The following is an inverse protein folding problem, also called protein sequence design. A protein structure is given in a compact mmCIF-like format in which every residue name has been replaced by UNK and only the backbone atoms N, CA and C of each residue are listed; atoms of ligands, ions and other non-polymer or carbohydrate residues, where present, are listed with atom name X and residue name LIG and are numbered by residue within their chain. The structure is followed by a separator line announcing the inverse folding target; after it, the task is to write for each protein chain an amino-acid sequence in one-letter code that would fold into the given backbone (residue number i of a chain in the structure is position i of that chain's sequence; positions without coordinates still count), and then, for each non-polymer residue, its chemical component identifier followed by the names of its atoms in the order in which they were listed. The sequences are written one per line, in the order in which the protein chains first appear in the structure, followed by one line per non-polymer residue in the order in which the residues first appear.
data_IF_596307210498
#
_entry.id   IF_596307210498
#
_cell.length_a   1.000
_cell.length_b   1.000
_cell.length_c   1.000
_cell.angle_alpha   90.00
_cell.angle_beta   90.00
_cell.angle_gamma   90.00
#
_symmetry.space_group_name_H-M   'P 1'
#
loop_
_entity.id
_entity.type
_entity.pdbx_description
1 polymer ?
#
# COMPACT_ATOMS: atom_id res chain seq x y z
N UNK A 1 7.18 11.40 -12.18
CA UNK A 1 7.65 10.02 -11.67
C UNK A 1 6.29 9.56 -11.99
N UNK A 2 6.18 8.02 -12.33
CA UNK A 2 5.46 7.35 -12.16
C UNK A 2 4.96 6.06 -11.64
N UNK A 3 4.85 5.91 -10.54
CA UNK A 3 4.69 4.87 -9.39
C UNK A 3 2.98 4.42 -9.04
N UNK A 4 2.73 3.69 -9.89
CA UNK A 4 1.27 2.95 -9.48
C UNK A 4 1.80 2.18 -8.70
N UNK A 5 0.45 1.56 -7.73
CA UNK A 5 0.43 0.28 -6.91
C UNK A 5 1.05 -0.59 -7.78
N UNK A 6 2.08 -1.40 -7.27
CA UNK A 6 2.16 -3.15 -7.56
C UNK A 6 0.97 -3.86 -7.65
N UNK A 7 0.60 -4.49 -8.43
CA UNK A 7 -0.34 -5.42 -8.69
C UNK A 7 -1.66 -4.64 -10.05
N UNK A 8 -1.96 -3.33 -9.42
CA UNK A 8 -2.78 -2.61 -9.70
C UNK A 8 -3.47 -2.50 -11.33
N UNK A 9 -3.94 -3.30 -11.40
CA UNK A 9 -4.25 -3.60 -13.23
C UNK A 9 -4.61 -2.41 -14.02
N UNK A 10 -5.62 -2.03 -13.00
CA UNK A 10 -6.71 -1.16 -13.59
C UNK A 10 -5.88 0.86 -13.70
N UNK A 11 -4.75 0.91 -13.16
CA UNK A 11 -3.50 2.05 -13.73
C UNK A 11 -2.52 1.48 -13.96
N UNK A 12 -1.99 0.31 -13.83
CA UNK A 12 -0.83 -0.24 -14.57
C UNK A 12 -1.11 -0.49 -15.78
N UNK A 13 -2.18 -0.74 -16.77
CA UNK A 13 -2.59 -0.95 -18.02
C UNK A 13 -2.80 0.33 -19.03
N UNK A 14 -3.14 1.60 -17.76
CA UNK A 14 -2.46 2.56 -18.70
C UNK A 14 -0.74 2.91 -19.07
N UNK A 15 0.29 2.51 -18.32
CA UNK A 15 1.57 2.36 -18.86
C UNK A 15 1.77 1.72 -19.97
N UNK A 16 2.34 2.73 -21.27
CA UNK A 16 3.08 1.93 -21.81
C UNK A 16 4.61 2.76 -22.10
N UNK A 17 5.23 2.04 -22.84
CA UNK A 17 6.95 2.56 -23.38
C UNK A 17 6.74 3.10 -25.41
N UNK A 18 6.65 4.17 -24.97
CA UNK A 18 6.82 5.05 -26.30
C UNK A 18 7.98 5.56 -26.51
N UNK A 19 9.15 5.18 -27.54
CA UNK A 19 10.31 5.51 -27.93
C UNK A 19 11.52 5.49 -26.61
N UNK A 20 10.80 4.48 -26.53
CA UNK A 20 11.86 4.36 -24.96
C UNK A 20 11.37 5.21 -23.67
N UNK A 21 10.41 5.60 -23.77
CA UNK A 21 9.83 6.57 -22.82
C UNK A 21 8.89 5.68 -22.05
N UNK A 22 8.78 5.87 -20.27
CA UNK A 22 7.26 5.36 -20.00
C UNK A 22 6.30 6.45 -19.89
N UNK A 23 5.09 5.93 -20.75
CA UNK A 23 4.39 6.77 -20.78
C UNK A 23 3.37 6.51 -19.96
N UNK A 24 2.05 7.44 -19.63
CA UNK A 24 0.57 6.92 -19.27
C UNK A 24 -0.01 7.24 -20.28
N UNK A 25 -1.00 6.40 -20.55
CA UNK A 25 -2.56 6.59 -21.77
C UNK A 25 -3.62 7.36 -20.74
N UNK A 26 -4.32 7.72 -22.01
CA UNK A 26 -5.67 7.90 -21.78
C UNK A 26 -6.42 6.91 -21.91
N UNK A 27 -7.53 7.10 -20.99
CA UNK A 27 -8.52 5.61 -20.93
C UNK A 27 -9.24 5.14 -22.73
N UNK A 28 -9.92 6.18 -23.37
CA UNK A 28 -10.09 6.06 -24.49
C UNK A 28 -8.86 5.84 -25.32
N UNK A 29 -7.54 5.74 -25.08
CA UNK A 29 -6.69 5.16 -25.99
C UNK A 29 -6.31 3.85 -25.98
N UNK A 30 -6.50 3.38 -24.52
CA UNK A 30 -5.80 1.77 -24.46
C UNK A 30 -6.21 1.17 -25.57
N UNK A 31 -7.28 1.49 -26.12
CA UNK A 31 -7.63 0.35 -27.37
C UNK A 31 -6.55 -0.21 -28.27
N UNK A 32 -5.77 1.20 -28.33
CA UNK A 32 -4.72 1.05 -29.61
C UNK A 32 -3.48 0.52 -29.56
N UNK A 33 -3.44 0.64 -27.80
CA UNK A 33 -2.00 -0.44 -27.49
C UNK A 33 -2.36 -2.21 -27.59
N UNK A 34 -3.79 -2.88 -27.25
CA UNK A 34 -3.96 -3.97 -27.46
C UNK A 34 -3.45 -4.76 -26.46
N UNK A 35 -3.45 -4.16 -25.30
CA UNK A 35 -2.67 -4.90 -24.09
C UNK A 35 -1.51 -5.39 -24.07
N UNK A 36 -0.28 -4.33 -24.35
CA UNK A 36 0.46 -3.86 -23.73
C UNK A 36 1.13 -3.30 -23.08
N UNK A 37 1.06 -3.80 -22.19
CA UNK A 37 1.60 -3.54 -20.52
C UNK A 37 3.24 -3.10 -20.17
N UNK A 38 3.59 -1.52 -20.01
CA UNK A 38 5.08 -1.58 -20.10
C UNK A 38 5.13 -2.59 -18.24
N UNK A 39 6.37 -3.01 -18.10
CA UNK A 39 6.89 -3.90 -16.99
C UNK A 39 7.96 -3.54 -17.14
N UNK A 40 8.43 -2.75 -15.59
CA UNK A 40 10.06 -2.66 -15.70
C UNK A 40 10.66 -3.77 -15.87
N UNK A 41 11.53 -4.02 -16.68
CA UNK A 41 12.43 -5.05 -17.09
C UNK A 41 13.26 -5.34 -15.65
N UNK A 42 13.62 -4.40 -14.60
CA UNK A 42 14.61 -4.47 -13.57
C UNK A 42 13.48 -5.64 -12.07
N UNK A 43 12.05 -5.03 -12.47
CA UNK A 43 11.33 -5.53 -11.51
C UNK A 43 11.19 -7.49 -12.25
N UNK A 44 10.64 -7.75 -13.13
CA UNK A 44 10.87 -9.37 -13.92
C UNK A 44 12.34 -9.77 -13.40
N UNK A 45 13.90 -9.23 -13.96
CA UNK A 45 14.48 -9.78 -13.30
C UNK A 45 15.07 -10.06 -11.83
N UNK A 46 14.31 -9.30 -11.00
CA UNK A 46 14.98 -8.87 -9.43
C UNK A 46 13.69 -10.49 -9.10
N UNK A 47 12.53 -10.31 -9.18
CA UNK A 47 11.46 -11.21 -8.93
C UNK A 47 11.85 -12.85 -9.64
N UNK A 48 12.60 -12.57 -10.50
CA UNK A 48 13.07 -14.02 -11.61
C UNK A 48 11.73 -14.34 -12.19
N UNK A 49 10.83 -13.57 -12.25
CA UNK A 49 9.29 -14.36 -12.55
C UNK A 49 8.95 -13.39 -14.30
N UNK A 50 8.58 -14.55 -15.03
CA UNK A 50 8.63 -13.33 -16.39
C UNK A 50 7.51 -12.45 -16.56
N UNK A 51 7.27 -11.61 -17.26
CA UNK A 51 6.80 -10.11 -17.22
C UNK A 51 5.23 -10.72 -17.68
N UNK A 52 5.00 -11.89 -18.34
CA UNK A 52 3.57 -12.32 -18.07
C UNK A 52 3.13 -12.90 -17.21
N UNK A 53 3.47 -13.30 -16.13
CA UNK A 53 2.92 -13.65 -14.82
C UNK A 53 2.82 -12.40 -13.68
N UNK A 54 3.93 -11.26 -13.91
CA UNK A 54 3.76 -10.32 -12.97
C UNK A 54 2.70 -9.39 -13.04
N UNK A 55 1.71 -9.51 -14.20
CA UNK A 55 0.57 -9.12 -14.85
C UNK A 55 -0.22 -9.65 -13.26
N UNK A 56 -0.14 -11.14 -13.22
CA UNK A 56 -1.30 -11.59 -12.61
C UNK A 56 -1.29 -11.43 -10.37
N UNK A 57 -0.25 -10.42 -10.61
CA UNK A 57 -0.12 -10.22 -9.03
C UNK A 57 -1.20 -9.41 -8.19
N UNK A 58 -1.20 -9.89 -7.08
CA UNK A 58 -2.42 -9.35 -6.27
C UNK A 58 -1.98 -7.83 -5.74
N UNK A 59 -2.74 -7.02 -6.00
CA UNK A 59 -2.64 -5.41 -5.71
C UNK A 59 -1.97 -5.44 -4.28
N UNK A 60 -0.48 -4.82 -4.00
CA UNK A 60 -0.24 -4.45 -2.84
C UNK A 60 -0.30 -3.33 -2.11
N UNK A 61 -1.24 -3.30 -1.63
CA UNK A 61 -1.96 -2.14 -1.06
C UNK A 61 -2.89 -2.48 0.26
N UNK A 62 -1.96 -2.52 1.55
CA UNK A 62 -2.82 -2.67 2.99
C UNK A 62 -2.93 -1.38 3.42
N UNK A 63 -3.99 -1.45 3.99
CA UNK A 63 -4.53 -0.77 5.41
C UNK A 63 -4.06 -0.85 6.60
N UNK A 64 -2.73 -0.04 7.22
CA UNK A 64 -2.08 -0.75 8.03
C UNK A 64 -2.68 -0.34 9.41
N UNK A 65 -2.96 1.08 9.51
CA UNK A 65 -3.39 1.70 10.60
C UNK A 65 -4.56 2.66 10.10
N UNK A 66 -5.93 2.75 11.13
CA UNK A 66 -6.75 3.66 10.87
C UNK A 66 -7.06 4.42 12.65
N UNK A 67 -7.26 5.42 12.72
CA UNK A 67 -7.89 6.02 13.32
C UNK A 67 -9.17 6.68 13.54
N UNK A 68 -9.73 6.29 14.54
CA UNK A 68 -11.52 6.66 14.99
C UNK A 68 -11.25 8.13 16.20
N UNK A 69 -11.35 9.10 15.77
CA UNK A 69 -11.22 9.73 16.63
C UNK A 69 -12.44 10.60 17.45
N UNK A 70 -11.92 10.28 18.57
CA UNK A 70 -13.56 10.73 19.91
C UNK A 70 -14.36 9.39 19.75
N UNK A 71 -13.82 8.23 19.82
CA UNK A 71 -14.58 6.99 19.93
C UNK A 71 -14.94 7.35 21.26
N UNK A 72 -16.46 6.55 21.94
CA UNK A 72 -17.48 6.83 22.37
C UNK A 72 -18.17 8.00 22.68
N UNK A 73 -17.96 9.34 21.81
CA UNK A 73 -18.91 10.23 21.94
C UNK A 73 -20.26 10.05 22.12
N UNK A 74 -20.87 10.59 23.21
CA UNK A 74 -22.22 10.55 23.41
C UNK A 74 -22.91 12.35 22.96
N UNK A 75 -23.39 12.43 21.71
CA UNK A 75 -24.08 13.73 22.10
C UNK A 75 -24.80 14.09 23.06
N UNK A 76 -25.35 15.19 23.40
CA UNK A 76 -25.69 15.50 24.61
C UNK A 76 -25.34 15.16 25.73
N UNK A 77 -24.10 14.67 26.04
CA UNK A 77 -23.49 14.71 27.58
C UNK A 77 -22.56 15.31 27.76
N UNK A 78 -22.31 16.29 28.82
CA UNK A 78 -21.00 17.28 29.03
C UNK A 78 -19.75 16.50 29.24
N UNK A 79 -19.00 17.18 28.39
CA UNK A 79 -17.36 17.02 28.25
C UNK A 79 -16.49 16.61 29.41
N UNK A 80 -16.57 16.74 30.39
CA UNK A 80 -15.92 16.12 31.58
C UNK A 80 -16.61 14.94 32.15
N UNK A 81 -17.67 13.90 31.26
CA UNK A 81 -18.50 13.29 31.93
C UNK A 81 -17.85 12.17 30.82
N UNK A 82 -17.12 12.34 29.68
CA UNK A 82 -17.08 11.86 28.31
C UNK A 82 -15.69 10.86 28.90
N UNK A 83 -15.44 9.76 28.76
CA UNK A 83 -14.42 9.22 28.47
C UNK A 83 -14.40 8.80 27.25
N UNK A 84 -13.23 9.98 26.74
CA UNK A 84 -13.06 10.17 24.92
C UNK A 84 -11.50 9.79 24.84
N UNK A 85 -11.14 8.86 24.10
CA UNK A 85 -10.08 8.33 23.69
C UNK A 85 -10.11 8.55 22.03
N UNK A 86 -9.07 8.53 21.13
CA UNK A 86 -8.67 8.49 19.93
C UNK A 86 -8.90 6.69 19.86
N UNK A 87 -9.89 6.07 19.14
CA UNK A 87 -9.50 4.55 18.69
C UNK A 87 -8.03 4.34 17.90
N UNK A 88 -7.16 3.66 17.71
CA UNK A 88 -6.20 3.19 16.89
C UNK A 88 -6.58 1.57 16.75
N UNK A 89 -6.99 1.14 15.39
CA UNK A 89 -7.33 -0.09 14.50
C UNK A 89 -6.12 0.30 14.02
N UNK A 90 -5.09 -1.37 14.04
CA UNK A 90 -3.73 -1.86 13.32
C UNK A 90 -3.89 -2.58 13.07
N UNK A 91 -3.54 -3.41 11.82
CA UNK A 91 -3.46 -4.54 11.07
C UNK A 91 -2.49 -4.93 10.40
N UNK A 92 -1.21 -6.06 10.59
CA UNK A 92 0.00 -6.39 10.29
C UNK A 92 -0.51 -7.12 8.86
N UNK A 93 0.77 -6.77 7.70
CA UNK A 93 0.79 -6.77 6.37
C UNK A 93 0.70 -8.46 6.55
N UNK A 94 -0.40 -8.54 5.74
CA UNK A 94 -0.37 -9.89 4.99
C UNK A 94 0.91 -10.19 4.64
N UNK A 95 0.52 -11.92 4.61
CA UNK A 95 2.24 -13.06 4.60
C UNK A 95 2.69 -12.25 3.26
N UNK A 96 1.77 -12.43 1.85
CA UNK A 96 2.44 -12.22 0.56
C UNK A 96 2.82 -10.72 0.46
N UNK A 97 2.58 -10.14 1.45
CA UNK A 97 3.09 -8.49 1.19
C UNK A 97 4.03 -8.85 1.66
N UNK A 98 4.65 -9.51 3.03
CA UNK A 98 5.50 -9.25 3.40
C UNK A 98 6.28 -10.40 2.99
N UNK A 99 6.51 -11.10 2.25
CA UNK A 99 7.32 -12.08 1.01
C UNK A 99 7.79 -10.97 -0.14
N UNK A 100 6.97 -10.15 -0.34
CA UNK A 100 6.96 -9.10 -1.90
C UNK A 100 7.71 -8.28 -1.32
N UNK A 101 7.89 -7.44 -0.21
CA UNK A 101 8.61 -6.63 0.28
C UNK A 101 10.48 -7.10 0.90
N UNK A 102 10.24 -8.02 1.05
CA UNK A 102 11.49 -9.29 1.38
C UNK A 102 12.13 -9.38 0.00
N UNK A 103 11.31 -9.86 -1.32
CA UNK A 103 12.00 -10.33 -2.69
C UNK A 103 12.41 -8.65 -3.11
N UNK A 104 11.96 -7.37 -2.93
CA UNK A 104 12.17 -6.53 -3.62
C UNK A 104 13.55 -6.04 -2.74
N UNK A 105 14.08 -6.29 -1.46
CA UNK A 105 14.83 -5.69 -0.74
C UNK A 105 14.57 -4.72 0.18
N UNK A 106 13.28 -4.26 0.43
CA UNK A 106 12.85 -2.98 1.27
C UNK A 106 12.48 -3.60 2.73
N UNK A 107 13.24 -4.48 3.26
CA UNK A 107 12.57 -5.22 5.10
C UNK A 107 12.86 -4.12 5.60
N UNK A 108 14.20 -3.36 5.71
CA UNK A 108 14.62 -2.80 6.64
C UNK A 108 13.83 -1.03 6.00
N UNK A 109 13.24 -0.57 5.13
CA UNK A 109 12.40 0.62 5.06
C UNK A 109 10.67 0.16 5.77
N UNK A 110 10.54 -1.22 5.69
CA UNK A 110 9.46 -1.40 6.42
C UNK A 110 9.48 -1.60 7.94
N UNK A 111 10.60 -2.39 8.58
CA UNK A 111 10.67 -1.84 9.90
C UNK A 111 11.22 -0.70 10.29
N UNK A 112 11.64 0.43 9.62
CA UNK A 112 11.80 1.97 9.96
C UNK A 112 10.06 2.32 10.13
N UNK A 113 9.44 1.82 9.16
CA UNK A 113 7.71 2.51 9.50
C UNK A 113 7.27 2.06 10.30
N UNK A 114 7.57 0.86 10.74
CA UNK A 114 6.46 0.63 11.75
C UNK A 114 7.38 1.24 13.24
N UNK A 115 8.92 1.57 13.52
CA UNK A 115 9.54 2.15 14.43
C UNK A 115 9.10 3.58 14.58
N UNK A 116 9.07 4.27 13.13
CA UNK A 116 8.89 5.77 12.92
C UNK A 116 7.21 6.59 14.22
N UNK A 117 6.07 5.40 13.43
CA UNK A 117 5.63 5.59 14.31
C UNK A 117 4.93 5.19 16.29
N UNK A 118 6.08 4.88 16.19
CA UNK A 118 6.47 4.77 17.94
C UNK A 118 6.54 5.70 18.55
N UNK A 119 7.49 7.03 17.96
CA UNK A 119 7.79 7.95 18.44
C UNK A 119 6.84 8.92 18.65
N UNK A 120 5.52 9.42 18.49
CA UNK A 120 4.81 10.62 18.35
C UNK A 120 3.37 9.99 19.03
N UNK A 121 3.56 9.51 20.05
CA UNK A 121 1.65 9.83 20.63
C UNK A 121 1.76 8.68 22.08
N UNK A 122 1.00 9.71 23.14
CA UNK A 122 1.20 9.06 24.49
C UNK A 122 -0.08 7.85 24.00
N UNK A 123 -0.11 6.55 23.22
CA UNK A 123 -1.04 5.78 22.88
C UNK A 123 -1.71 4.90 24.16
N UNK A 124 -2.54 5.33 24.64
CA UNK A 124 -3.28 4.37 26.03
C UNK A 124 -3.73 3.51 25.05
N UNK A 125 -3.27 2.91 24.69
CA UNK A 125 -3.81 1.37 23.69
C UNK A 125 -3.15 0.00 24.92
N UNK A 126 -3.76 -0.48 24.74
CA UNK A 126 -4.59 -2.08 25.76
C UNK A 126 -3.47 -3.09 25.48
N UNK A 127 -2.68 -3.90 26.06
CA UNK A 127 -2.02 -4.98 25.82
C UNK A 127 -1.82 -5.74 24.94
N UNK A 128 -0.32 -5.85 24.78
CA UNK A 128 0.76 -6.54 24.50
C UNK A 128 1.06 -7.46 22.82
N UNK A 129 2.28 -7.85 22.30
CA UNK A 129 2.83 -8.32 21.46
C UNK A 129 2.08 -9.84 21.27
N UNK A 130 2.22 -10.41 19.78
CA UNK A 130 2.24 -12.05 19.85
C UNK A 130 2.93 -11.92 18.26
#
# INVERSE_FOLDING_TARGET
MLCPILGDELYCSRLTDIDGQVATLQPKDLHRIRGKRYIPPALSARLGIPAEELGKLPMFCHIHSTVFPRFGWIIGRPKSEQDVADLYANAPPPQHFLAMVQALGMSADLERYFHEDEGEDQVVGGDEKF
#
